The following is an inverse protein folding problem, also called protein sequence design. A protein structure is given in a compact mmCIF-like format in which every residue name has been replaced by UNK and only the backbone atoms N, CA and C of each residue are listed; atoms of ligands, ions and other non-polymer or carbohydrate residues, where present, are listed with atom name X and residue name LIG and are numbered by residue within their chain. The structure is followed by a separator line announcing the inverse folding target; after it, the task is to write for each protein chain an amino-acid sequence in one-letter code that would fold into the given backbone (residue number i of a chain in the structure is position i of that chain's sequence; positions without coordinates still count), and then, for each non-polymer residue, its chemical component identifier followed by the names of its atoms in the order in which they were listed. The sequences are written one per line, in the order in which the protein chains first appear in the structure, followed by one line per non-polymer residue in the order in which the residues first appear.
data_IF_612791420838
#
_entry.id   IF_612791420838
#
_cell.length_a   1.000
_cell.length_b   1.000
_cell.length_c   1.000
_cell.angle_alpha   90.00
_cell.angle_beta   90.00
_cell.angle_gamma   90.00
#
_symmetry.space_group_name_H-M   'P 1'
#
loop_
_entity.id
_entity.type
_entity.pdbx_description
1 polymer ?
#
# COMPACT_ATOMS: atom_id res chain seq x y z
N UNK A 1 5.83 -5.74 7.31
CA UNK A 1 5.23 -5.69 5.79
C UNK A 1 5.80 -4.59 4.88
N UNK A 2 4.81 -3.62 4.96
CA UNK A 2 4.95 -2.34 4.21
C UNK A 2 6.17 -1.37 4.97
N UNK A 3 5.86 -1.36 6.01
CA UNK A 3 7.10 -0.57 6.79
C UNK A 3 8.46 -0.75 6.33
N UNK A 4 8.59 -2.10 6.39
CA UNK A 4 10.18 -3.03 5.68
C UNK A 4 10.72 -2.95 4.38
N UNK A 5 9.82 -2.91 3.79
CA UNK A 5 9.98 -2.64 1.91
C UNK A 5 10.23 -1.30 2.00
N UNK A 6 9.70 0.42 2.99
CA UNK A 6 10.09 1.37 3.24
C UNK A 6 11.46 1.43 3.62
N UNK A 7 11.55 0.83 4.77
CA UNK A 7 13.11 0.78 5.05
C UNK A 7 14.24 0.58 3.74
N UNK A 8 14.07 -1.01 3.60
CA UNK A 8 15.04 -1.23 2.46
C UNK A 8 15.04 -0.80 1.46
N UNK A 9 13.88 0.80 0.98
CA UNK A 9 14.09 1.06 -0.55
C UNK A 9 14.77 2.16 -0.10
N UNK A 10 14.80 2.99 1.25
CA UNK A 10 15.02 4.47 1.67
C UNK A 10 16.50 3.95 2.54
N UNK A 11 17.48 3.00 2.48
CA UNK A 11 17.82 2.47 3.24
C UNK A 11 19.07 3.93 3.17
N UNK A 12 19.40 4.18 2.80
CA UNK A 12 20.45 5.46 3.10
C UNK A 12 20.16 6.37 2.06
N UNK A 13 18.31 7.03 2.49
CA UNK A 13 18.04 8.37 2.81
C UNK A 13 17.06 8.52 4.00
N UNK A 14 17.60 8.58 4.98
CA UNK A 14 17.02 8.90 6.27
C UNK A 14 15.82 9.61 6.20
N UNK A 15 16.10 11.12 5.62
CA UNK A 15 14.72 12.00 5.56
C UNK A 15 13.52 11.51 4.93
N UNK A 16 14.13 10.82 3.60
CA UNK A 16 12.90 10.41 2.60
C UNK A 16 12.31 9.00 3.52
N UNK A 17 12.82 8.55 4.26
CA UNK A 17 12.41 7.12 5.29
C UNK A 17 11.17 7.71 5.90
N UNK A 18 11.34 8.78 6.85
CA UNK A 18 11.04 9.41 7.89
C UNK A 18 9.63 10.10 7.17
N UNK A 19 9.52 10.47 6.31
CA UNK A 19 8.89 10.97 5.28
C UNK A 19 7.22 10.08 4.90
N UNK A 20 8.01 8.76 4.16
CA UNK A 20 7.32 8.01 3.87
C UNK A 20 6.47 7.36 5.11
N UNK A 21 7.13 7.07 6.11
CA UNK A 21 6.34 5.97 7.13
C UNK A 21 5.60 7.36 8.20
N UNK A 22 5.16 8.59 7.72
CA UNK A 22 4.46 9.66 8.59
C UNK A 22 3.50 9.59 7.73
N UNK A 23 4.06 9.86 6.12
CA UNK A 23 2.62 9.65 5.27
C UNK A 23 1.81 8.40 5.54
N UNK A 24 2.61 7.26 5.58
CA UNK A 24 1.57 6.10 5.60
C UNK A 24 0.94 5.78 6.53
N UNK A 25 1.28 6.33 7.72
CA UNK A 25 0.20 6.31 8.91
C UNK A 25 -0.91 7.48 8.53
N UNK A 26 -1.05 8.13 8.39
CA UNK A 26 -1.43 9.37 7.70
C UNK A 26 -2.76 9.06 7.09
N UNK A 27 -2.68 8.02 6.00
CA UNK A 27 -3.10 7.81 5.04
C UNK A 27 -4.12 6.76 5.40
N UNK A 28 -3.71 5.98 6.33
CA UNK A 28 -4.42 4.33 6.83
C UNK A 28 -5.41 5.57 7.48
N UNK A 29 -4.91 6.29 8.26
CA UNK A 29 -5.88 6.84 9.28
C UNK A 29 -7.52 7.60 8.18
N UNK A 30 -6.89 8.08 7.26
CA UNK A 30 -7.89 8.44 6.58
C UNK A 30 -8.64 7.77 5.78
N UNK A 31 -8.03 6.72 5.30
CA UNK A 31 -8.88 5.56 4.57
C UNK A 31 -9.55 4.88 5.24
N UNK A 32 -9.12 4.58 6.85
CA UNK A 32 -10.16 4.10 7.79
C UNK A 32 -11.39 4.65 7.62
N UNK A 33 -11.39 6.13 8.08
CA UNK A 33 -11.92 7.29 8.49
C UNK A 33 -13.18 7.42 7.45
N UNK A 34 -12.46 6.72 6.32
CA UNK A 34 -13.69 7.19 5.06
C UNK A 34 -14.02 5.98 4.92
N UNK A 35 -14.07 4.85 5.57
CA UNK A 35 -14.88 3.48 5.12
C UNK A 35 -15.07 2.94 3.85
N UNK A 36 -13.42 2.75 3.15
CA UNK A 36 -12.89 2.61 2.07
C UNK A 36 -12.61 1.18 1.60
N UNK A 37 -13.20 0.28 2.68
CA UNK A 37 -12.88 -1.29 2.65
C UNK A 37 -13.65 -1.94 2.07
N UNK A 38 -15.00 -1.51 1.45
CA UNK A 38 -16.13 -1.98 0.40
C UNK A 38 -14.98 -3.68 -0.29
N UNK A 39 -13.60 -3.28 -1.16
CA UNK A 39 -13.19 -4.03 -1.88
C UNK A 39 -11.62 -3.65 -0.97
N UNK A 40 -10.57 -5.22 -0.46
CA UNK A 40 -9.01 -4.87 -0.64
C UNK A 40 -8.44 -5.83 -0.83
N UNK A 41 -7.46 -5.48 -1.88
CA UNK A 41 -6.67 -6.58 -2.32
C UNK A 41 -5.33 -7.01 -2.11
N UNK A 42 -5.15 -7.69 -1.32
CA UNK A 42 -3.76 -7.74 -0.73
C UNK A 42 -2.67 -8.05 -1.55
N UNK A 43 -1.47 -7.11 -1.69
CA UNK A 43 -0.64 -7.23 -2.82
C UNK A 43 0.56 -7.68 -2.07
N UNK A 44 0.83 -8.55 -1.25
CA UNK A 44 2.19 -8.53 -0.29
C UNK A 44 2.40 -9.39 -0.66
N UNK A 45 1.77 -10.46 -1.15
CA UNK A 45 2.41 -12.00 -1.87
C UNK A 45 1.98 -12.23 -3.35
N UNK A 46 0.95 -11.25 -3.93
CA UNK A 46 0.51 -11.92 -4.71
C UNK A 46 1.36 -11.40 -6.00
N UNK A 47 1.82 -12.28 -7.24
CA UNK A 47 2.32 -11.71 -8.28
C UNK A 47 1.49 -10.63 -8.81
N UNK A 48 2.25 -9.52 -9.64
CA UNK A 48 1.59 -8.15 -10.01
C UNK A 48 0.53 -8.84 -11.18
N UNK A 49 0.74 -9.65 -12.04
CA UNK A 49 -0.03 -10.28 -13.07
C UNK A 49 -1.88 -10.63 -12.49
N UNK A 50 -1.40 -11.65 -11.59
CA UNK A 50 -2.78 -12.14 -10.82
C UNK A 50 -3.27 -11.03 -9.97
N UNK A 51 -2.68 -10.06 -9.42
CA UNK A 51 -3.19 -8.48 -9.04
C UNK A 51 -3.99 -7.42 -9.77
N UNK A 52 -3.60 -7.30 -11.10
CA UNK A 52 -3.87 -6.92 -11.62
C UNK A 52 -4.72 -7.98 -12.54
N UNK A 53 -5.22 -8.66 -12.63
CA UNK A 53 -6.76 -9.64 -13.33
C UNK A 53 -7.65 -9.43 -12.09
N UNK A 54 -7.15 -9.21 -10.82
CA UNK A 54 -8.29 -9.18 -9.66
C UNK A 54 -8.79 -7.77 -9.73
N UNK A 55 -8.23 -6.68 -9.96
CA UNK A 55 -8.17 -5.36 -10.04
C UNK A 55 -9.68 -5.35 -11.16
N UNK A 56 -9.22 -6.16 -12.56
CA UNK A 56 -9.90 -5.88 -13.81
C UNK A 56 -11.51 -6.49 -13.42
N UNK A 57 -11.00 -7.88 -12.58
CA UNK A 57 -12.37 -8.45 -12.68
C UNK A 57 -13.32 -7.25 -11.45
N UNK A 58 -12.50 -7.02 -10.40
CA UNK A 58 -13.25 -6.00 -9.50
C UNK A 58 -14.15 -4.77 -9.67
N UNK A 59 -13.25 -4.15 -10.84
CA UNK A 59 -13.40 -2.75 -11.52
C UNK A 59 -14.46 -3.08 -12.57
N UNK A 60 -15.00 -4.54 -12.88
CA UNK A 60 -16.09 -4.46 -14.21
C UNK A 60 -15.69 -4.30 -16.22
N UNK A 61 -14.73 -4.43 -16.12
CA UNK A 61 -13.87 -3.70 -17.13
C UNK A 61 -13.85 -5.23 -18.28
#
# INVERSE_FOLDING_TARGET
MARDRLRDRHADDEPSLRWHLDRTNELAEILDAAGLDDLVLDSSHEPPASLAADVHTAAGW
#
